data_IF_526014055313
#
_entry.id   IF_526014055313
#
_cell.length_a   1.000
_cell.length_b   1.000
_cell.length_c   1.000
_cell.angle_alpha   90.00
_cell.angle_beta   90.00
_cell.angle_gamma   90.00
#
_symmetry.space_group_name_H-M   'P 1'
#
loop_
_entity.id
_entity.type
_entity.pdbx_description
1 polymer ?
#
# COMPACT_ATOMS: atom_id res chain seq x y z
N UNK A 1 -11.13 -12.55 -8.70
CA UNK A 1 -10.15 -11.73 -8.63
C UNK A 1 -10.41 -10.54 -7.41
N UNK A 2 -8.77 -10.24 -6.78
CA UNK A 2 -8.38 -8.98 -5.57
C UNK A 2 -7.02 -8.10 -5.89
N UNK A 3 -7.71 -7.12 -5.57
CA UNK A 3 -6.15 -5.93 -5.72
C UNK A 3 -5.77 -6.01 -4.28
N UNK A 4 -4.19 -5.70 -4.77
CA UNK A 4 -3.57 -4.67 -3.33
C UNK A 4 -2.11 -3.97 -3.56
N UNK A 5 -2.95 -3.12 -3.32
CA UNK A 5 -2.41 -1.74 -3.61
C UNK A 5 -0.84 -1.07 -2.66
N UNK A 6 0.50 -1.14 -3.01
CA UNK A 6 1.35 -1.39 -2.01
C UNK A 6 2.07 0.73 -2.12
N UNK A 7 2.24 1.23 -1.24
CA UNK A 7 1.76 2.76 -1.32
C UNK A 7 3.14 3.29 -1.52
N UNK A 8 3.52 4.29 -1.15
CA UNK A 8 5.03 5.03 -1.71
C UNK A 8 5.76 5.68 -0.49
N UNK A 9 7.10 5.38 -0.46
CA UNK A 9 7.65 5.78 0.96
C UNK A 9 7.70 7.58 1.67
N UNK A 10 7.15 8.09 2.12
CA UNK A 10 7.06 9.46 2.65
C UNK A 10 8.63 10.04 2.88
N UNK A 11 9.36 10.98 2.97
CA UNK A 11 10.32 11.50 3.03
C UNK A 11 10.89 11.63 4.34
N UNK A 12 9.66 11.40 5.52
CA UNK A 12 9.60 12.06 6.80
C UNK A 12 9.04 11.15 7.51
N UNK A 13 9.51 10.60 8.95
CA UNK A 13 8.98 10.08 9.58
C UNK A 13 7.90 10.17 10.36
N UNK A 14 7.59 11.59 10.92
CA UNK A 14 6.80 12.15 11.90
C UNK A 14 5.55 12.32 11.13
N UNK A 15 5.61 12.79 9.64
CA UNK A 15 4.69 12.80 8.51
C UNK A 15 4.04 11.30 8.16
N UNK A 16 4.48 10.75 8.27
CA UNK A 16 4.39 8.87 8.05
C UNK A 16 3.60 8.44 9.11
N UNK A 17 3.66 9.14 10.08
CA UNK A 17 2.85 8.41 11.54
C UNK A 17 1.85 9.24 12.11
N UNK A 18 2.00 10.59 11.49
CA UNK A 18 0.52 11.07 11.99
C UNK A 18 -0.77 11.08 11.03
N UNK A 19 -1.78 10.76 11.11
CA UNK A 19 -2.83 10.92 10.32
C UNK A 19 -3.41 12.25 9.31
N UNK A 20 -3.28 13.07 10.06
CA UNK A 20 -3.25 14.26 9.74
C UNK A 20 -2.17 14.66 8.14
N UNK A 21 -1.00 14.43 8.35
CA UNK A 21 -0.26 14.40 7.48
C UNK A 21 0.60 13.12 6.23
N UNK A 22 0.09 11.90 6.68
CA UNK A 22 0.73 11.21 5.82
C UNK A 22 -0.19 10.65 4.79
N UNK A 23 0.91 10.57 4.22
CA UNK A 23 0.56 10.97 2.16
C UNK A 23 0.12 9.65 1.81
N UNK A 24 0.82 8.61 2.11
CA UNK A 24 0.54 7.23 1.56
C UNK A 24 -1.17 7.22 1.49
N UNK A 25 -1.79 7.24 2.33
CA UNK A 25 -3.55 7.84 3.04
C UNK A 25 -4.13 8.82 2.01
N UNK A 26 -3.88 9.34 1.39
CA UNK A 26 -4.27 10.92 1.06
C UNK A 26 -4.09 11.06 -0.74
N UNK A 27 -3.09 10.50 -1.30
CA UNK A 27 -3.18 10.34 -2.91
C UNK A 27 -4.71 9.89 -3.36
N UNK A 28 -4.54 8.94 -4.75
CA UNK A 28 -5.28 8.51 -5.51
C UNK A 28 -6.10 7.26 -4.49
N UNK A 29 -5.15 6.74 -3.85
CA UNK A 29 -4.92 5.02 -3.11
C UNK A 29 -6.41 4.92 -2.34
N UNK A 30 -7.13 6.11 -1.57
CA UNK A 30 -8.23 5.96 -0.94
C UNK A 30 -9.09 6.10 -2.16
N UNK A 31 -9.39 6.88 -2.83
CA UNK A 31 -10.22 6.63 -4.02
C UNK A 31 -10.42 5.57 -5.11
N UNK A 32 -9.56 5.06 -5.80
CA UNK A 32 -9.22 3.58 -6.08
C UNK A 32 -9.75 2.66 -5.84
N UNK A 33 -9.00 2.66 -3.83
CA UNK A 33 -9.90 1.48 -3.51
C UNK A 33 -11.47 1.77 -3.31
N UNK A 34 -12.35 3.18 -2.89
CA UNK A 34 -13.32 2.87 -2.95
C UNK A 34 -13.96 2.27 -4.42
N UNK A 35 -13.73 2.77 -5.93
CA UNK A 35 -14.12 2.46 -6.92
C UNK A 35 -13.87 0.95 -7.25
N UNK A 36 -12.75 0.74 -6.30
CA UNK A 36 -12.61 -1.27 -6.85
C UNK A 36 -13.90 -1.79 -5.89
N UNK A 37 -14.12 -1.35 -4.62
CA UNK A 37 -14.64 -2.05 -3.95
C UNK A 37 -16.09 -1.85 -4.26
N UNK A 38 -16.53 -0.61 -5.16
CA UNK A 38 -17.71 -0.57 -5.17
C UNK A 38 -18.29 -1.69 -6.60
N UNK A 39 -16.77 -1.64 -6.96
CA UNK A 39 -17.01 -2.88 -8.24
C UNK A 39 -17.39 -4.01 -7.89
N UNK A 40 -17.16 -4.11 -6.76
CA UNK A 40 -16.89 -5.84 -6.27
C UNK A 40 -15.93 -6.13 -5.87
N UNK A 41 -14.65 -5.88 -6.52
CA UNK A 41 -13.03 -6.25 -6.08
C UNK A 41 -12.47 -6.16 -5.25
N UNK A 42 -12.20 -7.24 -3.96
CA UNK A 42 -11.80 -7.04 -3.07
C UNK A 42 -10.67 -6.13 -2.85
N UNK A 43 -10.30 -5.20 -2.76
CA UNK A 43 -8.74 -4.50 -2.68
C UNK A 43 -8.61 -4.15 -1.01
N UNK A 44 -7.33 -4.80 -1.07
CA UNK A 44 -6.23 -4.25 0.39
C UNK A 44 -5.14 -3.17 0.13
N UNK A 45 -4.92 -2.48 1.13
CA UNK A 45 -4.03 -1.59 1.13
C UNK A 45 -3.31 -1.42 2.45
N UNK A 46 -1.91 -2.68 2.32
CA UNK A 46 -1.05 -2.99 3.66
C UNK A 46 -0.94 -1.70 3.94
N UNK A 47 -0.27 -1.26 4.84
CA UNK A 47 0.69 -0.36 5.70
C UNK A 47 1.91 -1.28 5.75
N UNK A 48 2.96 -0.95 5.14
CA UNK A 48 4.03 -1.10 5.35
C UNK A 48 5.01 -0.58 6.62
N UNK A 49 5.55 -1.29 6.96
CA UNK A 49 6.24 -0.84 8.54
C UNK A 49 7.52 0.31 7.97
N UNK A 50 7.40 1.14 8.78
CA UNK A 50 8.26 2.34 9.20
C UNK A 50 8.96 2.85 7.56
N UNK A 51 8.12 2.88 6.80
CA UNK A 51 7.78 3.86 5.13
C UNK A 51 8.78 4.51 4.76
N UNK A 52 9.10 5.64 5.98
CA UNK A 52 10.75 6.66 5.36
C UNK A 52 11.43 6.45 5.46
N UNK A 53 11.23 4.35 5.96
CA UNK A 53 12.87 4.14 5.90
C UNK A 53 12.77 3.17 5.26
N UNK A 54 12.43 2.71 4.00
CA UNK A 54 12.02 0.84 3.71
C UNK A 54 12.74 0.09 3.75
N UNK A 55 12.51 -1.03 3.91
CA UNK A 55 13.73 -1.99 4.57
C UNK A 55 13.00 -3.82 3.47
N UNK A 56 13.31 -3.93 2.96
CA UNK A 56 12.66 -5.06 1.90
C UNK A 56 12.08 -6.22 2.72
N UNK A 57 13.22 -6.57 3.76
CA UNK A 57 13.04 -7.87 4.64
C UNK A 57 11.53 -7.85 5.31
N UNK A 58 11.73 -6.57 6.22
CA UNK A 58 10.43 -5.72 6.58
C UNK A 58 9.30 -5.71 6.18
N UNK A 59 9.09 -5.04 4.90
CA UNK A 59 8.11 -5.18 3.94
C UNK A 59 7.73 -6.49 3.70
N UNK A 60 8.87 -7.34 2.95
CA UNK A 60 8.25 -8.53 2.68
C UNK A 60 7.73 -9.09 3.53
N UNK A 61 7.72 -9.42 4.55
CA UNK A 61 7.15 -9.88 5.63
C UNK A 61 5.83 -9.48 6.11
N UNK A 62 5.75 -7.96 6.25
CA UNK A 62 4.50 -7.65 6.41
C UNK A 62 3.53 -8.05 4.67
N UNK A 63 3.96 -7.98 3.56
CA UNK A 63 3.17 -7.97 2.63
C UNK A 63 3.05 -9.37 2.71
N UNK A 64 4.06 -10.57 2.92
CA UNK A 64 3.52 -11.71 3.42
C UNK A 64 2.63 -12.67 3.82
N UNK A 65 1.70 -11.93 4.52
CA UNK A 65 0.36 -11.91 5.22
C UNK A 65 -0.99 -11.82 4.31
N UNK A 66 -0.75 -11.44 3.50
CA UNK A 66 -1.80 -11.26 2.02
C UNK A 66 -1.42 -12.40 0.98
N UNK A 67 -2.95 -12.71 1.02
CA UNK A 67 -2.80 -13.79 -0.20
C UNK A 67 -2.64 -13.56 -1.75
N UNK A 68 -1.53 -14.11 -2.76
CA UNK A 68 -1.58 -13.39 -3.97
C UNK A 68 -1.60 -15.34 -4.46
N UNK A 69 -2.24 -14.40 -5.76
CA UNK A 69 -2.59 -15.57 -6.64
C UNK A 69 -2.65 -15.11 -8.41
N UNK A 70 -2.69 -15.66 -8.53
CA UNK A 70 -2.97 -15.64 -10.36
C UNK A 70 -4.25 -14.68 -10.64
N UNK A 71 -4.60 -14.54 -9.99
CA UNK A 71 -6.12 -13.75 -9.95
C UNK A 71 -6.13 -12.41 -8.99
N UNK A 72 -4.70 -12.02 -8.41
CA UNK A 72 -4.35 -10.52 -7.64
C UNK A 72 -3.83 -10.08 -8.46
N UNK A 73 -4.39 -8.85 -8.51
CA UNK A 73 -3.59 -7.14 -8.93
C UNK A 73 -2.94 -6.84 -7.92
N UNK A 74 -1.37 -6.45 -8.87
CA UNK A 74 -0.46 -5.64 -7.68
C UNK A 74 -0.42 -4.42 -8.44
N UNK A 75 -0.90 -3.57 -7.29
CA UNK A 75 -0.49 -2.02 -7.89
C UNK A 75 0.72 -1.27 -7.09
N UNK A 76 1.41 -1.08 -7.58
CA UNK A 76 2.33 -0.52 -6.88
C UNK A 76 2.76 1.21 -7.06
N UNK A 77 2.58 2.01 -5.81
CA UNK A 77 3.23 3.37 -6.41
C UNK A 77 4.53 3.82 -5.66
N UNK A 78 5.34 4.68 -6.53
CA UNK A 78 6.58 4.91 -6.55
C UNK A 78 7.61 4.05 -5.69
N UNK A 79 8.42 3.98 -4.39
CA UNK A 79 9.03 3.02 -3.64
C UNK A 79 7.83 1.40 -4.25
N UNK A 80 6.86 1.41 -3.11
CA UNK A 80 5.84 0.20 -3.62
C UNK A 80 6.37 -0.41 -5.16
N UNK A 81 6.45 0.38 -6.24
CA UNK A 81 6.86 -0.65 -7.32
C UNK A 81 8.25 -1.82 -7.62
N UNK A 82 9.28 -0.54 -6.30
CA UNK A 82 10.43 -1.61 -6.43
C UNK A 82 10.94 -2.22 -5.26
N UNK A 83 9.49 -2.94 -4.52
CA UNK A 83 9.17 -3.60 -3.36
C UNK A 83 9.18 -4.86 -3.95
#
# INVERSE_FOLDING_TARGET
>A
MNCIIIHGCPSDAEKAINPKTRTYDKHWIPWIKKELLSRGIKTETPLMPEPWKPDYEKFKKEFGKYKVSKNTILIGHSCGCAF
#
